data_IF_661264571912
#
_entry.id   IF_661264571912
#
_cell.length_a   1.000
_cell.length_b   1.000
_cell.length_c   1.000
_cell.angle_alpha   90.00
_cell.angle_beta   90.00
_cell.angle_gamma   90.00
#
_symmetry.space_group_name_H-M   'P 1'
#
loop_
_entity.id
_entity.type
_entity.pdbx_description
1 polymer ?
#
# COMPACT_ATOMS: atom_id res chain seq x y z
N UNK A 1 33.62 14.57 -24.81
CA UNK A 1 31.82 15.23 -24.47
C UNK A 1 31.39 13.43 -24.41
N UNK A 2 31.22 12.64 -23.15
CA UNK A 2 30.60 11.67 -23.12
C UNK A 2 29.24 11.64 -23.38
N UNK A 3 28.49 11.59 -24.43
CA UNK A 3 26.95 11.78 -24.18
C UNK A 3 26.79 10.03 -23.91
N UNK A 4 25.64 9.83 -22.77
CA UNK A 4 25.25 8.56 -22.53
C UNK A 4 24.38 8.73 -23.55
N UNK A 5 23.68 7.49 -24.50
CA UNK A 5 23.09 7.31 -24.93
C UNK A 5 21.36 7.15 -24.26
N UNK A 6 21.17 8.07 -23.91
CA UNK A 6 19.69 7.93 -22.96
C UNK A 6 18.13 7.58 -23.83
N UNK A 7 18.35 6.52 -23.57
CA UNK A 7 16.96 6.02 -24.35
C UNK A 7 15.52 6.71 -23.61
N UNK A 8 14.75 7.33 -24.96
CA UNK A 8 13.37 8.08 -24.36
C UNK A 8 12.77 7.78 -23.12
N UNK A 9 12.48 8.62 -22.19
CA UNK A 9 11.75 8.07 -20.70
C UNK A 9 10.56 7.48 -21.27
N UNK A 10 10.12 6.68 -20.58
CA UNK A 10 9.07 5.72 -20.46
C UNK A 10 8.00 6.21 -19.49
N UNK A 11 6.86 7.35 -20.22
CA UNK A 11 5.72 7.42 -19.61
C UNK A 11 5.11 5.97 -19.61
N UNK A 12 4.82 5.40 -17.93
CA UNK A 12 3.85 4.84 -17.97
C UNK A 12 2.43 5.06 -16.78
N UNK A 13 1.48 4.74 -17.19
CA UNK A 13 0.42 4.73 -16.64
C UNK A 13 -0.11 3.59 -15.44
N UNK A 14 -0.34 3.92 -13.98
CA UNK A 14 -0.43 2.58 -13.48
C UNK A 14 -1.99 2.72 -13.05
N UNK A 15 -2.80 1.13 -13.76
CA UNK A 15 -4.58 1.60 -13.54
C UNK A 15 -4.08 0.49 -11.89
N UNK A 16 -4.70 1.13 -11.22
CA UNK A 16 -5.73 0.44 -9.98
C UNK A 16 -5.99 -0.99 -10.18
N UNK A 17 -6.38 -1.97 -10.16
CA UNK A 17 -7.31 -3.14 -10.18
C UNK A 17 -7.44 -3.90 -9.23
N UNK A 18 -6.76 -3.90 -8.38
CA UNK A 18 -7.30 -4.06 -7.00
C UNK A 18 -6.73 -3.35 -5.51
N UNK A 19 -7.78 -3.06 -4.59
CA UNK A 19 -6.97 -2.28 -3.46
C UNK A 19 -5.18 -2.64 -3.02
N UNK A 20 -4.87 -1.44 -2.99
CA UNK A 20 -3.07 -1.06 -2.53
C UNK A 20 -3.31 -0.27 -1.47
N UNK A 21 -2.58 -1.16 -0.57
CA UNK A 21 -2.03 -0.11 0.39
C UNK A 21 -0.01 -0.11 0.51
N UNK A 22 0.12 1.13 0.56
CA UNK A 22 1.48 1.34 0.68
C UNK A 22 2.09 2.06 1.95
N UNK A 23 2.54 0.84 2.53
CA UNK A 23 2.72 1.73 4.27
C UNK A 23 3.83 2.69 4.21
N UNK A 24 4.04 3.72 4.67
CA UNK A 24 4.40 4.79 5.11
C UNK A 24 5.03 5.09 6.08
N UNK A 25 4.39 4.14 7.51
CA UNK A 25 4.88 4.12 8.71
C UNK A 25 4.24 5.02 9.85
N UNK A 26 2.56 6.22 8.98
CA UNK A 26 1.87 6.72 9.53
C UNK A 26 0.57 6.32 10.04
N UNK A 27 -0.03 6.46 10.76
CA UNK A 27 -1.53 6.33 10.98
C UNK A 27 -2.51 7.47 11.75
N UNK A 28 -3.26 6.73 11.72
CA UNK A 28 -4.66 8.03 11.96
C UNK A 28 -4.58 7.73 13.06
N UNK A 29 -4.41 8.60 14.26
CA UNK A 29 -4.52 8.76 15.69
C UNK A 29 -5.32 9.14 15.85
N UNK A 30 -6.01 8.14 17.32
CA UNK A 30 -7.46 8.40 17.69
C UNK A 30 -7.81 9.56 18.17
N UNK A 31 -6.99 10.40 18.52
CA UNK A 31 -7.34 11.84 18.88
C UNK A 31 -7.03 12.88 18.08
N UNK A 32 -6.90 12.44 16.65
CA UNK A 32 -6.54 13.32 15.34
C UNK A 32 -7.82 12.99 14.39
N UNK A 33 -8.90 12.12 14.82
CA UNK A 33 -10.19 12.19 13.75
C UNK A 33 -10.88 11.75 14.86
N UNK A 34 -12.58 11.58 14.50
CA UNK A 34 -13.60 11.19 14.23
C UNK A 34 -14.27 10.36 13.12
N UNK A 35 -15.29 9.85 13.43
CA UNK A 35 -15.76 8.96 12.19
C UNK A 35 -17.17 9.24 12.51
N UNK A 36 -17.70 10.32 11.22
CA UNK A 36 -19.23 10.43 10.57
C UNK A 36 -19.70 9.24 10.26
N UNK A 37 -20.82 8.58 10.94
CA UNK A 37 -21.73 7.65 10.58
C UNK A 37 -22.76 7.58 9.68
N UNK A 38 -23.58 8.70 9.65
CA UNK A 38 -24.18 9.11 8.31
C UNK A 38 -23.42 9.22 7.34
N UNK A 39 -22.24 10.00 7.39
CA UNK A 39 -21.12 10.54 5.72
C UNK A 39 -20.49 9.19 5.63
N UNK A 40 -20.78 8.14 6.57
CA UNK A 40 -19.84 7.25 6.54
C UNK A 40 -18.02 7.18 5.98
N UNK A 41 -17.53 8.15 6.90
CA UNK A 41 -16.11 8.76 6.89
C UNK A 41 -15.65 9.16 7.93
N UNK A 42 -15.02 8.62 7.94
CA UNK A 42 -12.77 9.43 8.57
C UNK A 42 -12.78 10.63 8.24
N UNK A 43 -13.00 11.71 9.51
CA UNK A 43 -12.50 12.63 9.84
C UNK A 43 -11.17 13.20 10.34
N UNK A 44 -10.38 13.37 9.69
CA UNK A 44 -9.15 13.28 10.56
C UNK A 44 -8.62 15.04 10.42
N UNK A 45 -8.99 15.55 11.14
CA UNK A 45 -8.20 16.83 11.50
C UNK A 45 -6.86 17.28 12.15
N UNK A 46 -6.71 18.21 12.42
CA UNK A 46 -5.42 19.31 12.94
C UNK A 46 -5.72 19.39 14.62
N UNK A 47 -4.99 18.37 15.58
CA UNK A 47 -5.27 18.64 17.20
C UNK A 47 -5.21 19.88 17.59
N UNK A 48 -4.38 20.85 17.03
CA UNK A 48 -4.15 22.18 17.19
C UNK A 48 -5.37 23.17 16.59
N UNK A 49 -5.45 22.46 15.44
CA UNK A 49 -6.64 23.39 15.29
C UNK A 49 -7.89 22.97 16.01
N UNK A 50 -8.28 21.98 16.33
CA UNK A 50 -8.98 21.55 17.03
C UNK A 50 -9.43 21.99 18.62
N UNK A 51 -8.02 22.28 19.22
CA UNK A 51 -7.87 23.03 20.59
C UNK A 51 -8.32 24.36 20.33
N UNK A 52 -7.83 25.03 19.24
CA UNK A 52 -7.97 26.60 19.52
C UNK A 52 -9.75 26.44 19.54
N UNK A 53 -10.30 26.18 18.60
CA UNK A 53 -11.83 26.04 18.25
C UNK A 53 -12.24 25.95 19.71
N UNK A 54 -11.73 25.43 20.77
CA UNK A 54 -12.43 24.99 21.70
C UNK A 54 -12.82 26.61 22.64
N UNK A 55 -14.21 26.38 23.23
CA UNK A 55 -14.18 27.41 24.38
C UNK A 55 -13.53 27.41 25.64
N UNK A 56 -13.62 28.46 26.18
CA UNK A 56 -12.60 28.08 27.46
C UNK A 56 -13.48 27.19 28.65
N UNK A 57 -14.28 26.84 28.60
CA UNK A 57 -15.15 25.76 29.70
C UNK A 57 -15.19 24.56 29.19
N UNK A 58 -14.97 24.63 27.30
CA UNK A 58 -14.41 22.82 27.29
C UNK A 58 -13.17 23.13 26.81
N UNK A 59 -12.41 23.73 27.15
CA UNK A 59 -10.47 23.83 27.48
C UNK A 59 -10.32 23.35 28.61
N UNK A 60 -10.77 23.70 29.77
CA UNK A 60 -10.95 23.19 31.10
C UNK A 60 -11.54 21.69 31.18
N UNK A 61 -12.41 21.50 30.88
CA UNK A 61 -13.00 20.10 30.24
C UNK A 61 -12.12 19.29 30.15
N UNK A 62 -11.56 19.70 28.29
CA UNK A 62 -10.42 18.56 28.04
C UNK A 62 -9.12 18.67 28.86
N UNK A 63 -8.65 19.51 29.75
CA UNK A 63 -7.28 19.16 30.46
C UNK A 63 -7.88 18.33 31.84
N UNK A 64 -9.33 18.45 32.24
CA UNK A 64 -9.71 17.36 32.93
C UNK A 64 -9.71 16.04 32.73
N UNK A 65 -10.30 15.66 31.30
CA UNK A 65 -10.23 14.29 30.37
C UNK A 65 -8.92 13.88 30.40
N UNK A 66 -8.00 14.99 29.52
CA UNK A 66 -6.06 14.94 29.77
C UNK A 66 -5.73 13.99 30.92
N UNK A 67 -6.03 14.88 32.08
CA UNK A 67 -5.31 14.33 33.38
C UNK A 67 -6.10 12.87 34.07
N UNK A 68 -6.78 12.19 33.21
CA UNK A 68 -7.40 11.15 33.53
C UNK A 68 -6.28 10.31 32.55
N UNK A 69 -6.00 9.19 33.14
CA UNK A 69 -5.57 7.68 32.43
C UNK A 69 -6.72 6.87 31.58
N UNK A 70 -8.03 7.79 30.99
CA UNK A 70 -8.37 7.14 29.97
C UNK A 70 -8.53 7.28 28.87
N UNK A 71 -8.07 7.06 28.03
CA UNK A 71 -8.29 7.37 26.39
C UNK A 71 -10.00 7.18 25.87
N UNK A 72 -10.33 6.77 26.07
CA UNK A 72 -11.88 6.26 25.88
C UNK A 72 -12.75 8.05 26.48
N UNK A 73 -12.35 8.08 27.33
CA UNK A 73 -12.99 9.60 27.88
C UNK A 73 -12.38 10.76 26.58
N UNK A 74 -11.22 10.79 26.40
CA UNK A 74 -10.71 11.87 25.67
C UNK A 74 -10.92 11.62 24.16
N UNK A 75 -11.69 10.20 23.37
CA UNK A 75 -12.16 9.83 22.22
C UNK A 75 -13.72 10.33 22.24
N UNK A 76 -14.62 10.29 23.40
CA UNK A 76 -15.67 10.88 23.78
C UNK A 76 -15.95 12.46 23.67
N UNK A 77 -14.86 13.13 24.45
CA UNK A 77 -15.01 14.46 24.08
C UNK A 77 -14.66 14.94 22.91
N UNK A 78 -13.25 14.28 22.21
CA UNK A 78 -13.24 15.07 20.75
C UNK A 78 -14.19 14.76 20.14
N UNK A 79 -15.43 13.60 20.15
CA UNK A 79 -16.05 12.98 19.30
C UNK A 79 -17.33 14.28 19.64
N UNK A 80 -18.00 14.40 20.79
CA UNK A 80 -19.06 15.47 21.07
C UNK A 80 -19.23 17.29 20.96
N UNK A 81 -17.77 17.44 21.10
CA UNK A 81 -17.16 18.42 20.85
C UNK A 81 -16.65 18.99 19.13
N UNK A 82 -16.39 18.03 18.36
CA UNK A 82 -15.34 18.03 17.29
C UNK A 82 -17.17 18.74 16.10
N UNK A 83 -16.46 19.48 15.23
CA UNK A 83 -17.42 20.29 14.92
C UNK A 83 -17.03 20.69 12.90
N UNK A 84 -17.92 20.94 12.20
CA UNK A 84 -17.77 20.74 10.93
C UNK A 84 -16.90 21.98 10.23
N UNK A 85 -16.24 22.53 11.13
CA UNK A 85 -15.96 24.14 10.97
C UNK A 85 -13.95 23.77 11.29
N UNK A 86 -13.82 23.06 11.62
CA UNK A 86 -12.16 22.71 11.55
C UNK A 86 -11.84 22.08 10.17
N UNK A 87 -10.57 22.59 9.49
CA UNK A 87 -10.15 21.97 8.54
C UNK A 87 -9.87 20.64 8.68
N UNK A 88 -10.29 19.33 7.70
CA UNK A 88 -10.23 18.32 8.14
C UNK A 88 -9.97 17.37 6.00
N UNK A 89 -9.42 16.22 6.36
CA UNK A 89 -9.66 15.33 5.28
C UNK A 89 -10.32 14.33 5.90
N UNK A 90 -11.05 14.01 4.78
CA UNK A 90 -12.45 12.89 4.98
C UNK A 90 -11.83 12.10 3.77
N UNK A 91 -11.89 10.63 4.70
CA UNK A 91 -12.06 9.37 4.39
C UNK A 91 -12.74 8.46 3.91
N UNK A 92 -13.13 7.77 3.01
CA UNK A 92 -14.50 6.68 3.22
C UNK A 92 -13.88 5.52 4.06
N UNK A 93 -15.01 5.03 5.00
CA UNK A 93 -14.98 3.44 5.92
C UNK A 93 -15.60 2.75 5.54
N UNK A 94 -15.02 1.50 6.11
CA UNK A 94 -15.69 0.27 5.64
C UNK A 94 -16.70 0.12 6.94
N UNK A 95 -18.31 -0.12 6.61
CA UNK A 95 -19.43 -0.34 7.24
C UNK A 95 -18.93 -1.24 9.06
N UNK A 96 -18.02 -2.13 8.54
CA UNK A 96 -17.66 -2.93 10.09
C UNK A 96 -16.84 -1.86 10.83
N UNK A 97 -16.04 -0.88 9.85
CA UNK A 97 -15.41 0.37 11.22
C UNK A 97 -16.62 0.92 11.43
N UNK A 98 -17.49 1.18 11.14
CA UNK A 98 -18.28 1.85 11.52
C UNK A 98 -18.93 1.33 12.90
N UNK A 99 -19.63 -0.04 12.94
CA UNK A 99 -20.25 -0.59 13.72
C UNK A 99 -19.02 -0.61 14.86
N UNK A 100 -17.94 -1.21 14.69
CA UNK A 100 -16.89 -1.23 16.04
C UNK A 100 -16.75 -0.07 16.40
N UNK A 101 -16.57 0.88 15.94
CA UNK A 101 -16.46 2.48 16.59
C UNK A 101 -17.32 3.08 17.50
N UNK A 102 -19.10 2.73 16.88
CA UNK A 102 -19.74 2.25 17.73
C UNK A 102 -19.85 1.60 19.09
N UNK A 103 -19.75 0.58 19.04
CA UNK A 103 -19.09 -0.28 20.00
C UNK A 103 -18.23 0.12 21.14
N UNK A 104 -17.20 0.57 20.67
CA UNK A 104 -16.27 1.17 21.49
C UNK A 104 -16.84 2.17 22.05
N UNK A 105 -17.60 3.28 21.90
CA UNK A 105 -18.11 4.34 22.46
C UNK A 105 -19.13 4.25 23.75
N UNK A 106 -20.06 3.28 22.84
CA UNK A 106 -20.89 2.56 23.91
C UNK A 106 -20.47 2.26 25.61
N UNK A 107 -18.85 1.34 25.66
CA UNK A 107 -18.56 0.93 26.58
C UNK A 107 -18.14 1.83 27.42
N UNK A 108 -18.16 1.49 28.94
CA UNK A 108 -18.13 2.37 30.25
C UNK A 108 -16.27 2.28 30.34
N UNK A 109 -15.64 1.20 30.67
CA UNK A 109 -14.45 0.97 30.49
C UNK A 109 -13.53 0.22 29.48
N UNK A 110 -12.42 0.86 29.10
CA UNK A 110 -12.10 -0.46 27.68
C UNK A 110 -9.95 -0.09 28.50
N UNK A 111 -9.40 -1.16 27.90
CA UNK A 111 -7.93 -0.90 28.55
C UNK A 111 -7.57 0.01 26.90
N UNK A 112 -6.83 0.76 27.49
CA UNK A 112 -6.63 1.65 26.79
C UNK A 112 -5.47 1.57 25.73
N UNK A 113 -4.44 0.11 25.77
CA UNK A 113 -4.23 -0.75 24.87
C UNK A 113 -4.58 -1.43 24.05
N UNK A 114 -6.13 -1.81 24.46
CA UNK A 114 -6.83 -2.68 23.43
C UNK A 114 -7.25 -1.44 22.37
N UNK A 115 -7.55 -0.44 22.94
CA UNK A 115 -8.43 0.84 21.92
C UNK A 115 -6.95 1.47 21.20
N UNK A 116 -6.05 1.35 21.58
CA UNK A 116 -4.93 1.62 20.38
C UNK A 116 -4.99 0.92 19.64
N UNK A 117 -4.70 -0.42 19.74
CA UNK A 117 -4.75 -1.50 18.84
C UNK A 117 -6.08 -1.37 18.04
N UNK A 118 -6.95 -1.14 18.39
CA UNK A 118 -8.33 -1.02 17.84
C UNK A 118 -8.75 0.45 16.68
N UNK A 119 -8.48 1.47 16.99
CA UNK A 119 -7.97 2.42 16.26
C UNK A 119 -6.15 2.84 15.83
N UNK A 120 -5.59 2.34 15.79
CA UNK A 120 -3.97 2.37 14.78
C UNK A 120 -4.38 2.12 13.35
N UNK A 121 -4.87 2.63 12.91
CA UNK A 121 -5.36 2.80 11.11
C UNK A 121 -4.31 2.97 10.63
N UNK A 122 -3.48 2.47 9.94
CA UNK A 122 -2.45 2.56 8.77
C UNK A 122 -2.73 3.32 7.57
N UNK A 123 -2.07 4.72 7.38
CA UNK A 123 -1.89 5.37 6.55
C UNK A 123 -1.55 5.12 5.20
N UNK A 124 -1.88 5.09 3.93
CA UNK A 124 -1.17 5.13 2.45
C UNK A 124 -0.38 5.53 2.39
N UNK A 125 0.64 5.96 0.95
CA UNK A 125 1.81 6.53 1.02
C UNK A 125 0.86 7.76 0.35
N UNK A 126 1.52 9.09 1.15
CA UNK A 126 1.24 10.37 0.88
C UNK A 126 2.01 11.24 0.76
N UNK A 127 1.47 12.59 -0.09
CA UNK A 127 2.31 13.82 -0.20
C UNK A 127 1.48 14.51 1.44
N UNK A 128 2.97 15.02 2.60
CA UNK A 128 2.44 15.21 3.50
C UNK A 128 1.90 17.26 3.45
N UNK A 129 2.33 17.52 2.76
CA UNK A 129 2.01 18.53 2.01
C UNK A 129 0.30 19.30 1.35
N UNK A 130 0.41 17.82 0.58
CA UNK A 130 -1.28 18.23 -0.14
C UNK A 130 -2.17 17.42 -0.07
N UNK A 131 -1.71 16.44 0.89
CA UNK A 131 -2.21 14.97 1.54
C UNK A 131 -3.10 14.22 0.25
N UNK A 132 -2.06 14.79 -0.93
CA UNK A 132 -2.37 13.78 -1.86
C UNK A 132 -1.33 12.42 -2.33
N UNK A 133 -2.13 11.23 -2.35
CA UNK A 133 -1.53 9.49 -2.51
C UNK A 133 -0.55 9.94 -3.27
N UNK A 134 0.23 9.13 -3.27
CA UNK A 134 1.12 8.42 -4.54
C UNK A 134 1.52 7.34 -4.20
N UNK A 135 2.52 6.55 -5.55
CA UNK A 135 2.86 5.66 -5.77
C UNK A 135 4.43 5.85 -5.52
N UNK A 136 5.01 5.07 -4.46
CA UNK A 136 6.30 5.26 -4.46
C UNK A 136 7.16 4.57 -5.49
N UNK A 137 8.21 4.92 -6.17
CA UNK A 137 8.94 4.45 -7.40
C UNK A 137 9.47 3.05 -6.85
N UNK A 138 9.81 3.47 -5.33
CA UNK A 138 10.61 2.16 -4.86
C UNK A 138 9.69 1.00 -5.02
N UNK A 139 8.34 1.27 -4.56
CA UNK A 139 7.62 0.29 -4.49
C UNK A 139 7.55 -0.53 -5.84
N UNK A 140 7.27 0.17 -6.93
CA UNK A 140 7.31 -0.19 -8.75
C UNK A 140 8.66 -0.93 -9.13
N UNK A 141 9.79 -0.27 -8.43
CA UNK A 141 11.27 -0.82 -8.68
C UNK A 141 11.44 -1.76 -7.96
N UNK A 142 10.75 -2.17 -6.47
CA UNK A 142 10.80 -3.39 -5.96
C UNK A 142 9.95 -4.65 -6.95
N UNK A 143 8.70 -4.33 -7.27
CA UNK A 143 7.88 -5.62 -7.90
C UNK A 143 8.95 -5.79 -8.98
N UNK A 144 9.24 -5.04 -10.23
CA UNK A 144 10.04 -4.81 -11.42
C UNK A 144 11.28 -6.12 -10.77
N UNK A 145 12.12 -5.90 -9.48
CA UNK A 145 12.92 -6.58 -9.64
C UNK A 145 12.85 -8.11 -9.04
N UNK A 146 12.02 -7.83 -8.02
CA UNK A 146 11.26 -9.81 -7.98
C UNK A 146 10.85 -10.47 -8.96
N UNK A 147 10.20 -9.83 -10.05
CA UNK A 147 9.60 -10.47 -11.65
C UNK A 147 10.97 -10.82 -12.30
N UNK A 148 11.86 -10.08 -12.43
CA UNK A 148 13.38 -9.98 -12.90
C UNK A 148 13.89 -11.01 -12.29
N UNK A 149 14.16 -11.62 -11.16
CA UNK A 149 14.98 -12.29 -10.48
C UNK A 149 14.30 -13.66 -10.34
N UNK A 150 12.99 -13.88 -10.02
CA UNK A 150 12.29 -15.11 -10.50
C UNK A 150 12.56 -15.36 -11.76
N UNK A 151 12.60 -14.47 -13.03
CA UNK A 151 12.64 -14.96 -14.42
C UNK A 151 13.72 -15.77 -14.31
N UNK A 152 15.15 -14.95 -13.80
CA UNK A 152 16.38 -15.20 -14.33
C UNK A 152 16.58 -16.76 -13.36
N UNK A 153 15.99 -17.38 -12.19
CA UNK A 153 15.93 -18.06 -11.02
C UNK A 153 15.56 -19.19 -12.03
N UNK A 154 14.40 -19.03 -12.82
CA UNK A 154 13.72 -20.05 -13.64
C UNK A 154 15.00 -20.71 -15.17
N UNK A 155 15.43 -19.17 -15.62
CA UNK A 155 16.32 -19.44 -17.26
C UNK A 155 17.24 -20.10 -16.06
N UNK A 156 18.03 -20.09 -15.66
CA UNK A 156 19.21 -20.33 -14.91
C UNK A 156 19.03 -21.98 -13.89
N UNK A 157 18.15 -22.50 -14.10
CA UNK A 157 17.20 -23.39 -13.25
C UNK A 157 17.83 -23.64 -11.95
N UNK A 158 17.77 -22.30 -11.39
CA UNK A 158 17.76 -22.41 -9.35
C UNK A 158 16.71 -22.27 -8.67
N UNK A 159 15.44 -23.10 -8.72
CA UNK A 159 14.79 -23.27 -8.49
C UNK A 159 14.58 -23.69 -6.64
N UNK A 160 15.63 -24.28 -6.51
CA UNK A 160 15.33 -24.59 -5.14
C UNK A 160 17.28 -24.84 -4.38
N UNK A 161 17.64 -23.61 -4.54
CA UNK A 161 19.38 -23.14 -3.91
C UNK A 161 18.98 -22.87 -2.55
N UNK A 162 19.64 -23.51 -1.57
CA UNK A 162 19.71 -23.53 -0.52
C UNK A 162 20.93 -22.38 -0.28
N UNK A 163 20.62 -20.88 -0.64
CA UNK A 163 21.17 -19.65 0.08
C UNK A 163 20.17 -18.76 0.61
N UNK A 164 21.23 -17.70 1.40
CA UNK A 164 20.48 -16.76 1.67
C UNK A 164 20.24 -15.48 0.43
N UNK A 165 18.54 -15.04 0.59
CA UNK A 165 18.05 -14.36 -0.41
C UNK A 165 19.28 -13.60 -0.76
N UNK A 166 19.84 -12.98 -0.14
CA UNK A 166 20.79 -11.46 0.16
C UNK A 166 21.60 -12.03 -1.08
N UNK A 167 22.77 -13.53 -1.33
CA UNK A 167 23.45 -14.07 -1.93
C UNK A 167 22.64 -14.55 -3.13
N UNK A 168 21.91 -15.15 -3.27
CA UNK A 168 21.05 -15.36 -4.26
C UNK A 168 20.78 -14.39 -5.06
N UNK A 169 20.68 -13.43 -4.57
CA UNK A 169 20.16 -11.87 -5.28
C UNK A 169 21.24 -12.01 -6.09
N UNK A 170 22.14 -11.44 -5.27
CA UNK A 170 24.05 -11.05 -6.24
C UNK A 170 24.30 -12.27 -6.74
N UNK A 171 24.01 -13.42 -6.86
CA UNK A 171 24.32 -14.26 -7.50
C UNK A 171 23.74 -14.61 -9.10
N UNK A 172 22.62 -13.93 -8.97
CA UNK A 172 21.37 -13.69 -10.09
C UNK A 172 22.07 -13.14 -11.01
N UNK A 173 21.80 -11.89 -10.10
CA UNK A 173 22.30 -10.50 -10.98
C UNK A 173 23.95 -10.07 -11.43
N UNK A 174 24.53 -11.27 -10.80
CA UNK A 174 25.86 -11.16 -10.99
C UNK A 174 26.50 -10.03 -10.60
N UNK A 175 25.93 -9.20 -9.47
CA UNK A 175 26.29 -7.88 -8.96
C UNK A 175 26.13 -7.65 -7.52
N UNK A 176 26.95 -7.09 -6.75
CA UNK A 176 26.94 -6.41 -5.39
C UNK A 176 26.40 -4.69 -5.48
N UNK A 177 26.21 -4.21 -4.38
CA UNK A 177 25.62 -2.46 -4.09
C UNK A 177 26.18 -2.10 -5.27
N UNK A 178 27.39 -2.23 -5.54
CA UNK A 178 27.91 -1.01 -6.63
C UNK A 178 27.62 -1.22 -7.92
N UNK A 179 27.88 -2.85 -8.27
CA UNK A 179 27.61 -3.00 -9.42
C UNK A 179 26.38 -3.74 -9.94
N UNK A 180 25.16 -3.58 -9.07
CA UNK A 180 23.66 -3.95 -9.14
C UNK A 180 23.19 -3.63 -10.69
N UNK A 181 22.86 -4.30 -11.62
CA UNK A 181 22.21 -3.84 -12.59
C UNK A 181 21.28 -2.87 -12.68
N UNK A 182 20.11 -3.43 -11.57
CA UNK A 182 19.19 -2.42 -11.36
C UNK A 182 19.66 -0.68 -10.67
N UNK A 183 20.63 -0.86 -10.32
CA UNK A 183 21.23 0.78 -10.74
C UNK A 183 20.85 1.45 -12.01
N UNK A 184 20.66 1.07 -13.23
CA UNK A 184 20.16 1.38 -14.52
C UNK A 184 18.82 1.60 -14.56
N UNK A 185 17.94 0.82 -13.74
CA UNK A 185 16.59 0.94 -13.97
C UNK A 185 16.22 2.26 -12.88
N UNK A 186 15.52 2.81 -13.45
CA UNK A 186 15.34 4.30 -12.71
C UNK A 186 13.57 4.52 -12.78
N UNK A 187 13.06 4.82 -11.59
CA UNK A 187 11.24 4.60 -11.36
C UNK A 187 11.42 5.56 -10.79
N UNK A 188 10.17 7.09 -11.27
CA UNK A 188 9.78 7.84 -10.39
C UNK A 188 8.69 7.65 -9.68
N UNK A 189 8.50 8.30 -8.39
CA UNK A 189 7.25 8.66 -8.08
C UNK A 189 5.89 8.92 -8.94
N UNK A 190 5.20 7.85 -8.69
CA UNK A 190 4.11 7.86 -9.86
C UNK A 190 2.88 8.75 -8.99
N UNK A 191 2.20 9.98 -9.44
CA UNK A 191 1.39 10.85 -9.45
C UNK A 191 0.34 10.84 -9.92
N UNK A 192 -0.97 10.90 -8.86
CA UNK A 192 -2.29 10.95 -9.31
C UNK A 192 -2.68 11.47 -10.59
N UNK A 193 -3.44 11.21 -11.81
CA UNK A 193 -3.93 11.96 -12.88
C UNK A 193 -5.33 12.23 -12.60
N UNK A 194 -5.67 12.10 -11.62
CA UNK A 194 -7.13 12.15 -10.89
C UNK A 194 -7.30 12.41 -9.53
N UNK A 195 -8.27 12.80 -9.16
CA UNK A 195 -8.67 12.48 -7.60
C UNK A 195 -8.54 11.03 -7.46
N UNK A 196 -7.84 10.69 -6.53
CA UNK A 196 -7.76 8.94 -5.89
C UNK A 196 -8.85 9.14 -5.34
N UNK A 197 -9.82 7.79 -5.02
CA UNK A 197 -10.35 7.49 -4.02
C UNK A 197 -9.33 6.40 -2.47
N UNK A 198 -9.66 6.92 -1.65
CA UNK A 198 -9.40 5.94 -0.60
C UNK A 198 -10.15 5.46 0.79
N UNK A 199 -9.84 4.33 1.04
CA UNK A 199 -11.07 3.72 1.85
C UNK A 199 -10.31 2.92 2.78
N UNK A 200 -10.70 3.17 4.19
CA UNK A 200 -10.44 2.54 5.33
C UNK A 200 -10.86 1.41 5.02
N UNK A 201 -10.18 0.09 5.19
CA UNK A 201 -10.77 -1.11 5.06
C UNK A 201 -9.95 -2.12 6.20
N UNK A 202 -10.46 -3.87 6.12
CA UNK A 202 -9.90 -4.29 6.82
C UNK A 202 -9.39 -5.37 6.14
N UNK A 203 -8.15 -5.94 6.32
CA UNK A 203 -7.74 -7.10 5.80
C UNK A 203 -7.75 -8.32 6.75
N UNK A 204 -8.75 -9.12 5.79
CA UNK A 204 -8.68 -10.85 6.45
C UNK A 204 -8.04 -11.30 5.88
N UNK A 205 -7.12 -12.59 6.75
CA UNK A 205 -6.41 -13.69 6.09
C UNK A 205 -7.24 -14.83 5.87
N UNK A 206 -7.31 -15.72 4.84
CA UNK A 206 -7.97 -16.39 4.24
C UNK A 206 -6.94 -17.60 3.96
N UNK A 207 -7.10 -18.54 3.95
CA UNK A 207 -6.60 -19.75 3.46
C UNK A 207 -7.35 -20.17 2.05
N UNK A 208 -5.93 -20.42 1.32
CA UNK A 208 -6.16 -20.60 -0.13
C UNK A 208 -6.82 -22.19 -0.43
N UNK A 209 -6.75 -22.64 0.39
CA UNK A 209 -7.98 -24.26 0.71
C UNK A 209 -9.11 -24.53 1.75
N UNK A 210 -10.36 -24.54 0.97
CA UNK A 210 -11.16 -24.76 2.08
C UNK A 210 -11.45 -25.60 2.70
N UNK A 211 -11.18 -24.98 4.02
CA UNK A 211 -11.01 -26.13 5.41
C UNK A 211 -12.05 -25.38 5.95
N UNK A 212 -12.68 -26.33 7.34
CA UNK A 212 -13.94 -26.37 8.17
C UNK A 212 -13.28 -25.77 9.45
N UNK A 213 -11.82 -25.55 9.62
CA UNK A 213 -10.74 -25.26 10.41
C UNK A 213 -10.45 -23.39 10.14
N UNK A 214 -11.39 -22.56 11.36
CA UNK A 214 -10.69 -21.06 11.18
C UNK A 214 -9.73 -20.89 11.65
N UNK A 215 -9.01 -19.84 11.06
CA UNK A 215 -7.38 -19.68 11.49
C UNK A 215 -7.22 -18.78 12.61
N UNK A 216 -6.45 -19.53 13.10
CA UNK A 216 -5.83 -18.32 14.52
C UNK A 216 -5.25 -17.02 14.30
N UNK A 217 -4.77 -17.06 12.91
CA UNK A 217 -4.73 -15.47 12.48
C UNK A 217 -5.49 -14.83 12.06
N UNK A 218 -6.83 -15.19 12.60
CA UNK A 218 -8.42 -14.37 12.19
C UNK A 218 -8.73 -13.53 13.20
N UNK A 219 -8.10 -13.32 14.32
CA UNK A 219 -8.10 -13.09 15.89
C UNK A 219 -8.43 -11.38 15.80
N UNK A 220 -7.21 -10.60 15.16
CA UNK A 220 -7.47 -9.57 14.61
C UNK A 220 -6.88 -8.60 13.33
N UNK A 221 -8.43 -8.42 12.74
CA UNK A 221 -8.25 -7.80 11.29
C UNK A 221 -7.47 -6.61 11.70
N UNK A 222 -5.97 -6.40 10.80
CA UNK A 222 -5.50 -5.41 10.56
C UNK A 222 -6.54 -3.92 9.73
N UNK A 223 -6.44 -2.76 10.22
CA UNK A 223 -6.96 -1.99 9.59
C UNK A 223 -5.73 -1.00 8.51
N UNK A 224 -6.51 -0.40 7.55
CA UNK A 224 -5.41 0.42 6.90
C UNK A 224 -6.36 0.89 5.50
N UNK A 225 -5.67 2.34 5.33
CA UNK A 225 -6.12 2.65 4.24
C UNK A 225 -5.74 2.42 2.98
N UNK A 226 -6.54 1.94 1.91
CA UNK A 226 -6.23 1.55 0.75
C UNK A 226 -6.71 2.42 -0.40
N UNK A 227 -5.90 2.64 -1.35
CA UNK A 227 -6.40 3.32 -3.08
C UNK A 227 -7.36 2.22 -3.47
N UNK A 228 -8.73 2.81 -3.89
CA UNK A 228 -9.35 2.20 -4.30
C UNK A 228 -9.03 1.42 -5.73
N UNK A 229 -10.00 0.82 -6.48
CA UNK A 229 -9.88 0.26 -7.35
C UNK A 229 -10.23 1.34 -8.67
N UNK A 230 -9.78 1.44 -9.94
CA UNK A 230 -9.91 2.20 -11.00
C UNK A 230 -9.23 3.60 -10.91
N UNK A 231 -7.97 3.88 -9.76
CA UNK A 231 -7.52 4.90 -9.66
C UNK A 231 -6.55 4.85 -10.26
N UNK A 232 -5.98 6.08 -11.14
CA UNK A 232 -4.79 5.91 -12.16
C UNK A 232 -3.59 6.70 -12.08
N UNK A 233 -2.79 6.39 -11.81
CA UNK A 233 -0.97 7.53 -11.37
C UNK A 233 -0.40 7.15 -12.82
N UNK A 234 0.41 8.43 -13.17
CA UNK A 234 0.98 8.46 -14.16
C UNK A 234 2.77 8.60 -13.81
N UNK A 235 3.49 7.94 -13.96
CA UNK A 235 5.33 8.00 -13.67
C UNK A 235 6.01 7.88 -15.11
N UNK A 236 7.26 7.39 -14.60
CA UNK A 236 8.69 7.02 -15.87
C UNK A 236 9.00 6.58 -15.35
N UNK A 237 9.45 5.51 -16.16
CA UNK A 237 10.81 4.68 -15.89
C UNK A 237 11.69 4.61 -17.33
N UNK A 238 12.87 4.78 -16.79
CA UNK A 238 14.22 5.18 -17.82
C UNK A 238 14.89 3.31 -17.34
N UNK A 239 15.82 2.84 -17.96
CA UNK A 239 16.49 1.98 -18.31
C UNK A 239 18.09 2.69 -18.85
N UNK A 240 18.93 3.00 -18.54
CA UNK A 240 19.93 3.25 -18.53
C UNK A 240 20.93 2.51 -19.19
N UNK A 241 22.03 2.79 -20.04
CA UNK A 241 22.95 1.82 -20.40
C UNK A 241 23.94 1.84 -19.82
N UNK A 242 24.80 0.79 -19.32
CA UNK A 242 25.68 0.66 -18.28
C UNK A 242 26.83 2.03 -18.94
N UNK A 243 27.73 2.65 -18.30
CA UNK A 243 29.03 3.19 -18.39
C UNK A 243 30.26 2.44 -18.59
N UNK A 244 31.31 2.02 -19.42
CA UNK A 244 32.38 1.20 -19.27
C UNK A 244 32.69 0.74 -17.88
N UNK A 245 33.42 1.70 -17.32
CA UNK A 245 33.89 1.63 -15.78
C UNK A 245 33.07 0.77 -14.34
N UNK A 246 31.87 0.48 -14.91
CA UNK A 246 30.62 0.65 -13.86
C UNK A 246 30.83 -0.94 -13.21
N UNK A 247 31.57 -1.52 -14.18
CA UNK A 247 31.58 -3.05 -13.93
C UNK A 247 30.00 -3.78 -13.76
N UNK A 248 29.33 -3.13 -14.63
CA UNK A 248 27.60 -3.96 -14.55
C UNK A 248 28.26 -5.46 -15.52
N UNK A 249 27.84 -6.70 -15.24
CA UNK A 249 28.19 -7.94 -16.15
C UNK A 249 26.87 -8.09 -16.84
N UNK A 250 26.07 -7.74 -16.02
CA UNK A 250 24.51 -8.32 -16.56
C UNK A 250 23.51 -7.16 -16.55
N UNK A 251 23.58 -6.48 -17.89
CA UNK A 251 22.72 -5.12 -18.02
C UNK A 251 21.58 -5.64 -18.50
N UNK A 252 20.39 -4.82 -17.94
CA UNK A 252 18.68 -5.09 -17.96
C UNK A 252 18.36 -4.09 -19.03
N UNK A 253 17.73 -5.17 -19.91
CA UNK A 253 17.04 -4.82 -21.20
C UNK A 253 15.45 -4.18 -20.89
N UNK A 254 14.89 -3.56 -21.37
CA UNK A 254 13.43 -2.89 -21.18
C UNK A 254 12.79 -4.62 -21.97
N UNK A 255 12.59 -4.90 -22.94
CA UNK A 255 12.08 -5.80 -23.05
C UNK A 255 12.31 -7.44 -22.35
N UNK A 256 13.70 -7.54 -21.86
CA UNK A 256 13.79 -8.49 -20.85
C UNK A 256 12.91 -8.25 -19.99
N UNK A 257 13.27 -7.14 -19.03
CA UNK A 257 12.76 -6.77 -17.92
C UNK A 257 11.04 -6.86 -18.15
N UNK A 258 10.09 -6.34 -19.03
CA UNK A 258 8.97 -6.31 -18.79
C UNK A 258 8.37 -7.85 -19.32
N UNK A 259 9.40 -8.52 -20.34
CA UNK A 259 8.87 -9.57 -20.32
C UNK A 259 9.02 -10.75 -19.22
N UNK A 260 9.99 -10.29 -18.13
CA UNK A 260 9.98 -10.85 -16.75
C UNK A 260 8.59 -10.54 -16.47
N UNK A 261 8.16 -9.29 -15.76
CA UNK A 261 7.25 -8.67 -15.27
C UNK A 261 5.79 -9.48 -15.81
N UNK A 262 5.57 -9.78 -16.92
CA UNK A 262 4.55 -11.06 -17.68
C UNK A 262 4.55 -11.87 -17.90
N UNK A 263 5.67 -12.68 -17.47
CA UNK A 263 6.09 -14.25 -16.85
C UNK A 263 5.58 -14.07 -15.93
N UNK A 264 6.12 -13.48 -14.72
CA UNK A 264 5.78 -13.87 -13.14
C UNK A 264 4.45 -13.52 -13.01
N UNK A 265 4.26 -12.03 -12.91
CA UNK A 265 3.08 -11.77 -12.68
C UNK A 265 1.70 -12.52 -13.38
N UNK A 266 1.77 -12.55 -14.70
CA UNK A 266 0.91 -13.00 -15.55
C UNK A 266 0.34 -14.62 -14.43
N UNK A 267 1.63 -15.48 -14.58
CA UNK A 267 1.02 -16.70 -13.84
C UNK A 267 0.69 -16.67 -12.03
N UNK A 268 1.09 -15.05 -11.39
CA UNK A 268 0.22 -15.30 -9.69
C UNK A 268 -0.90 -14.69 -10.38
N UNK A 269 -1.31 -13.73 -11.35
CA UNK A 269 -2.69 -13.64 -12.04
C UNK A 269 -3.95 -14.93 -11.97
N UNK A 270 -2.83 -15.67 -12.72
CA UNK A 270 -4.30 -16.90 -12.68
C UNK A 270 -4.41 -17.42 -11.61
N UNK A 271 -3.30 -17.89 -10.65
CA UNK A 271 -3.89 -18.76 -9.86
C UNK A 271 -4.55 -18.25 -8.72
N UNK A 272 -4.67 -16.45 -8.42
CA UNK A 272 -5.08 -15.86 -7.90
C UNK A 272 -6.51 -15.70 -8.16
N UNK A 273 -6.94 -15.57 -9.56
CA UNK A 273 -8.16 -15.59 -9.78
C UNK A 273 -8.67 -16.80 -10.00
N UNK A 274 -8.06 -18.01 -9.92
CA UNK A 274 -8.83 -19.40 -9.35
C UNK A 274 -9.00 -19.55 -8.15
N UNK A 275 -8.64 -18.78 -7.03
CA UNK A 275 -8.84 -18.64 -5.64
C UNK A 275 -10.18 -17.53 -5.87
N UNK A 276 -10.01 -16.83 -6.36
CA UNK A 276 -10.99 -15.92 -6.25
C UNK A 276 -12.58 -16.42 -6.68
N UNK A 277 -12.39 -17.24 -7.62
CA UNK A 277 -13.32 -17.66 -8.35
C UNK A 277 -14.07 -18.61 -7.30
N UNK A 278 -13.07 -19.50 -6.83
CA UNK A 278 -13.27 -20.57 -6.15
C UNK A 278 -14.05 -20.41 -4.39
N UNK A 279 -13.94 -19.26 -4.17
CA UNK A 279 -14.57 -18.99 -2.78
C UNK A 279 -15.43 -17.75 -3.32
N UNK A 280 -16.00 -17.10 -4.37
CA UNK A 280 -16.85 -16.67 -4.67
C UNK A 280 -16.82 -14.98 -4.24
N UNK A 281 -14.77 -14.37 -4.25
CA UNK A 281 -14.58 -13.32 -3.59
C UNK A 281 -14.94 -12.20 -5.32
N UNK A 282 -14.94 -10.78 -5.02
CA UNK A 282 -15.37 -10.13 -6.18
C UNK A 282 -13.99 -9.85 -7.08
N UNK A 283 -14.50 -10.68 -8.12
CA UNK A 283 -13.36 -10.65 -9.21
C UNK A 283 -12.23 -9.75 -9.97
N UNK A 284 -11.56 -9.66 -9.92
CA UNK A 284 -10.78 -8.47 -10.68
C UNK A 284 -10.88 -8.78 -12.15
N UNK A 285 -11.62 -7.67 -12.52
CA UNK A 285 -11.45 -7.30 -14.08
C UNK A 285 -10.69 -6.25 -15.11
N UNK A 286 -9.68 -7.15 -15.68
CA UNK A 286 -8.94 -6.58 -16.89
C UNK A 286 -9.43 -5.54 -17.85
N UNK A 287 -10.55 -5.64 -18.33
CA UNK A 287 -11.37 -4.74 -19.32
C UNK A 287 -10.52 -4.66 -20.58
N UNK A 288 -10.28 -3.50 -21.33
CA UNK A 288 -9.62 -3.33 -22.62
C UNK A 288 -8.48 -3.61 -21.91
N UNK A 289 -7.68 -3.84 -21.33
CA UNK A 289 -6.02 -4.49 -20.72
C UNK A 289 -6.04 -5.80 -21.40
N UNK A 290 -6.89 -6.66 -21.12
CA UNK A 290 -7.00 -8.07 -21.73
C UNK A 290 -6.71 -8.55 -22.68
N UNK A 291 -6.65 -8.02 -23.79
CA UNK A 291 -6.28 -7.72 -25.19
C UNK A 291 -4.62 -7.28 -25.62
N UNK A 292 -4.72 -6.87 -24.83
CA UNK A 292 -3.74 -5.76 -24.66
C UNK A 292 -2.00 -6.29 -23.88
N UNK A 293 -2.14 -7.33 -23.11
CA UNK A 293 -1.91 -7.90 -21.67
C UNK A 293 -0.59 -8.26 -22.55
N UNK A 294 0.70 -8.30 -22.01
CA UNK A 294 2.30 -9.07 -22.99
C UNK A 294 2.42 -8.25 -23.93
N UNK A 295 1.35 -7.57 -24.36
CA UNK A 295 2.23 -6.38 -26.01
C UNK A 295 2.29 -5.01 -25.64
N UNK A 296 1.74 -3.94 -24.73
CA UNK A 296 1.65 -2.84 -24.11
C UNK A 296 1.16 -2.32 -23.11
N UNK A 297 0.63 -3.28 -22.32
CA UNK A 297 0.66 -3.38 -20.80
C UNK A 297 0.90 -5.19 -20.17
N UNK A 298 1.41 -4.79 -18.87
CA UNK A 298 1.98 -5.40 -18.23
C UNK A 298 1.27 -5.70 -16.71
N UNK A 299 1.53 -6.65 -16.04
CA UNK A 299 0.81 -6.63 -14.40
C UNK A 299 2.26 -6.35 -13.39
N UNK A 300 1.79 -6.01 -12.59
CA UNK A 300 2.46 -5.35 -11.69
C UNK A 300 1.83 -6.05 -9.97
N UNK A 301 2.35 -6.36 -9.12
CA UNK A 301 2.37 -6.09 -7.70
C UNK A 301 2.89 -5.82 -6.48
N UNK A 302 2.08 -4.80 -6.11
CA UNK A 302 2.58 -3.54 -5.07
C UNK A 302 2.14 -3.57 -4.07
N UNK A 303 2.87 -3.07 -2.70
CA UNK A 303 2.13 -2.81 -1.65
C UNK A 303 2.41 -4.14 -0.53
N UNK A 304 1.81 -3.46 0.90
CA UNK A 304 1.78 -4.53 1.41
C UNK A 304 0.49 -5.61 1.03
N UNK A 305 1.06 -6.76 2.08
CA UNK A 305 0.11 -8.32 1.63
C UNK A 305 0.27 -8.45 0.32
N UNK A 306 1.05 -8.29 -0.96
CA UNK A 306 1.25 -8.73 -2.11
C UNK A 306 1.54 -9.98 -1.44
N UNK A 307 1.43 -10.91 -0.72
CA UNK A 307 2.04 -12.31 -0.64
C UNK A 307 3.02 -12.95 -1.01
N UNK A 308 3.76 -13.53 0.16
CA UNK A 308 5.04 -14.43 0.36
C UNK A 308 5.76 -14.78 -1.43
N UNK A 309 4.49 -15.53 -1.99
CA UNK A 309 4.73 -15.73 -3.33
C UNK A 309 4.95 -14.84 -4.51
N UNK A 310 4.30 -13.64 -4.11
CA UNK A 310 4.81 -12.66 -5.24
C UNK A 310 5.87 -11.83 -5.04
N UNK A 311 6.85 -11.46 -4.20
CA UNK A 311 7.51 -10.96 -3.06
C UNK A 311 9.17 -11.84 -3.49
N UNK A 312 9.04 -13.53 -3.37
CA UNK A 312 9.51 -13.89 -3.61
C UNK A 312 9.92 -15.11 -4.41
#
# INVERSE_FOLDING_TARGET
MWRCKMEKPLKIRLHVLSPIHIGCDDVYEPTSFVIDENKKKLIEFDPIDFITHLTQEQRNEFMRVCSSDNLLSIFKFVRRVFNNNIPAREVDVASGLIEHYKNVLAMSSYDKKIIINQFTLNKTAYNPQTNSVYIPGSSIKGSLRTAYLSYLAVKKDKKNVRMNAIDFEKELLEGSFDTDPFRMVKVSDFQPLENVRTKIVYGINKKKRISSRETRASSVPLQFEVVERGSIFEGIINIDEPLRDTNIKSPIYQTTLFNACSYHYGKIFKEEMHVVNKFGFNNILLGDFKDRLNKTCFLVRIGRHSGAEAVT
#
